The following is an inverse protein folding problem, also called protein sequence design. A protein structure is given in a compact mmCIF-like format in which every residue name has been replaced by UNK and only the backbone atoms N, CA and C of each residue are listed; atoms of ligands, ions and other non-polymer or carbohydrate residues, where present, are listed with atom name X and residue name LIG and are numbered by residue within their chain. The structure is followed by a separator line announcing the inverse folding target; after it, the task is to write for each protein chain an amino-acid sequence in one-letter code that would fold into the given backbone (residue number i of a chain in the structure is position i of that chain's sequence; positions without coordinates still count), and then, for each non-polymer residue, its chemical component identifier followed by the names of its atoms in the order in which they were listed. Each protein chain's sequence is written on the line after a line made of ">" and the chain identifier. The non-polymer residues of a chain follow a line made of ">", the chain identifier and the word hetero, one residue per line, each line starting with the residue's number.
data_IF_192404276930
#
_entry.id   IF_192404276930
#
_cell.length_a   1.000
_cell.length_b   1.000
_cell.length_c   1.000
_cell.angle_alpha   90.00
_cell.angle_beta   90.00
_cell.angle_gamma   90.00
#
_symmetry.space_group_name_H-M   'P 1'
#
loop_
_entity.id
_entity.type
_entity.pdbx_description
1 polymer ?
#
# COMPACT_ATOMS: atom_id res chain seq x y z
N UNK A 1 -0.02 5.84 11.84
CA UNK A 1 0.64 7.00 12.02
C UNK A 1 1.83 6.38 10.92
N UNK A 2 2.46 7.13 10.22
CA UNK A 2 3.18 6.47 8.88
C UNK A 2 4.24 8.15 8.24
N UNK A 3 4.92 7.80 7.22
CA UNK A 3 5.38 8.60 6.16
C UNK A 3 5.11 8.35 5.05
N UNK A 4 4.77 9.35 4.21
CA UNK A 4 4.65 9.19 2.87
C UNK A 4 5.98 8.20 2.27
N UNK A 5 5.70 7.56 1.48
CA UNK A 5 6.79 6.95 0.55
C UNK A 5 7.94 8.12 -0.17
N UNK A 6 6.83 9.34 -0.85
CA UNK A 6 7.75 10.28 -1.24
C UNK A 6 8.70 10.90 -0.84
N UNK A 7 8.02 11.41 0.25
CA UNK A 7 9.30 12.02 1.52
C UNK A 7 10.53 11.27 2.60
N UNK A 8 10.41 9.58 2.39
CA UNK A 8 11.12 9.09 2.47
C UNK A 8 12.53 8.95 1.17
N UNK A 9 11.91 8.92 0.58
CA UNK A 9 12.73 8.78 -1.03
C UNK A 9 13.75 10.50 -0.88
N UNK A 10 12.85 11.43 -1.01
CA UNK A 10 13.27 12.84 -1.07
C UNK A 10 14.35 13.08 -0.21
N UNK A 11 14.42 12.56 1.22
CA UNK A 11 15.03 12.59 2.24
C UNK A 11 16.26 11.46 1.54
N UNK A 12 16.04 10.71 1.85
CA UNK A 12 17.37 9.52 1.23
C UNK A 12 18.30 10.03 0.13
N UNK A 13 17.93 10.79 -0.78
CA UNK A 13 18.26 11.24 -2.30
C UNK A 13 18.91 12.77 -2.05
N UNK A 14 18.70 13.30 -0.97
CA UNK A 14 18.74 14.71 -0.66
C UNK A 14 19.91 14.30 -0.01
N UNK A 15 20.28 13.37 1.28
CA UNK A 15 21.53 12.94 2.13
C UNK A 15 22.30 12.72 1.94
N UNK A 16 22.89 13.04 0.39
CA UNK A 16 24.61 12.52 0.39
C UNK A 16 25.52 13.92 0.30
N UNK A 17 25.06 15.22 0.46
CA UNK A 17 26.04 16.32 0.34
C UNK A 17 25.80 17.25 1.65
N UNK A 18 26.54 17.23 2.54
CA UNK A 18 27.21 18.33 3.41
C UNK A 18 27.92 19.15 2.70
N UNK A 19 26.98 19.95 2.69
CA UNK A 19 27.31 21.67 1.80
C UNK A 19 26.69 22.62 2.35
N UNK A 20 27.14 23.22 3.39
CA UNK A 20 26.89 24.64 3.88
C UNK A 20 27.11 25.89 2.84
N UNK A 21 25.65 25.87 2.01
CA UNK A 21 25.98 26.73 0.91
C UNK A 21 24.16 27.04 0.05
N UNK A 22 24.03 28.10 -0.03
CA UNK A 22 22.81 29.24 -0.36
C UNK A 22 22.61 29.14 -1.60
N UNK A 23 21.99 27.97 -1.94
CA UNK A 23 21.50 27.22 -3.08
C UNK A 23 20.04 26.72 -3.22
N UNK A 24 19.52 28.16 -3.48
CA UNK A 24 17.88 28.12 -4.17
C UNK A 24 17.61 26.59 -4.13
N UNK A 25 16.40 26.89 -3.35
CA UNK A 25 15.66 25.17 -3.13
C UNK A 25 15.46 24.72 -4.39
N UNK A 26 16.32 23.95 -5.10
CA UNK A 26 15.59 23.02 -6.25
C UNK A 26 15.23 21.54 -5.43
N UNK A 27 13.81 21.54 -4.53
CA UNK A 27 13.35 20.57 -4.23
C UNK A 27 13.58 19.29 -5.35
N UNK A 28 14.05 18.18 -4.58
CA UNK A 28 14.58 17.01 -5.70
C UNK A 28 13.59 16.79 -6.10
N UNK A 29 12.67 16.59 -7.52
CA UNK A 29 12.01 15.71 -7.79
C UNK A 29 11.88 14.83 -7.87
N UNK A 30 11.62 13.22 -6.73
CA UNK A 30 11.77 12.21 -7.31
C UNK A 30 10.85 11.43 -8.44
N UNK A 31 9.97 11.65 -9.07
CA UNK A 31 9.60 11.33 -10.12
C UNK A 31 10.50 11.58 -11.22
N UNK A 32 10.50 12.29 -11.70
CA UNK A 32 11.71 12.97 -12.74
C UNK A 32 12.88 12.48 -12.73
N UNK A 33 13.29 12.36 -11.27
CA UNK A 33 14.98 11.35 -10.90
C UNK A 33 14.71 9.98 -11.09
N UNK A 34 13.77 9.31 -11.06
CA UNK A 34 13.67 7.77 -10.84
C UNK A 34 13.06 7.76 -12.96
N UNK A 35 12.16 8.56 -13.40
CA UNK A 35 12.47 8.57 -14.74
C UNK A 35 13.32 8.80 -15.64
N UNK A 36 14.79 9.47 -14.92
CA UNK A 36 15.84 9.65 -15.70
C UNK A 36 16.65 8.91 -15.61
N UNK A 37 16.25 7.61 -14.32
CA UNK A 37 17.17 6.76 -14.44
C UNK A 37 16.12 5.77 -14.82
N UNK A 38 15.31 5.75 -15.41
CA UNK A 38 14.51 4.52 -16.42
C UNK A 38 13.83 3.51 -15.68
N UNK A 39 13.90 4.28 -14.06
CA UNK A 39 12.55 3.10 -13.13
C UNK A 39 11.30 3.02 -13.64
N UNK A 40 10.49 1.84 -13.90
CA UNK A 40 9.34 2.12 -14.55
C UNK A 40 8.61 1.49 -12.87
N UNK A 41 9.10 0.82 -11.97
CA UNK A 41 8.25 0.22 -11.34
C UNK A 41 9.64 0.74 -9.89
N UNK A 42 8.77 0.55 -8.54
CA UNK A 42 9.49 0.22 -6.73
C UNK A 42 9.35 -1.08 -6.68
N UNK A 43 10.34 -1.56 -6.07
CA UNK A 43 11.21 -3.05 -5.64
C UNK A 43 10.75 -3.14 -4.17
N UNK A 44 10.14 -3.46 -3.11
CA UNK A 44 9.88 -4.03 -2.11
C UNK A 44 10.35 -5.64 -1.40
N UNK A 45 10.89 -5.02 -0.20
CA UNK A 45 11.51 -6.85 -0.03
C UNK A 45 11.13 -6.53 1.51
N UNK A 46 10.78 -7.98 2.25
CA UNK A 46 10.95 -8.02 3.20
C UNK A 46 11.40 -8.70 4.16
N UNK A 47 11.64 -9.03 5.20
CA UNK A 47 12.95 -9.80 6.29
C UNK A 47 11.96 -11.31 6.25
N UNK A 48 11.47 -11.31 5.86
CA UNK A 48 10.82 -12.93 5.36
C UNK A 48 11.33 -13.13 4.16
N UNK A 49 11.49 -12.45 3.02
CA UNK A 49 12.20 -12.84 1.64
C UNK A 49 11.24 -12.74 0.74
N UNK A 50 9.73 -12.03 0.96
CA UNK A 50 8.96 -11.91 0.38
C UNK A 50 9.18 -10.59 -0.40
N UNK A 51 8.92 -10.53 -1.88
CA UNK A 51 9.24 -9.44 -3.12
C UNK A 51 8.22 -9.17 -3.08
N UNK A 52 7.50 -7.92 -3.83
CA UNK A 52 6.47 -6.95 -4.28
C UNK A 52 6.94 -6.01 -4.90
N UNK A 53 6.43 -5.45 -6.20
CA UNK A 53 6.54 -4.42 -7.00
C UNK A 53 5.31 -3.62 -7.03
N UNK A 54 5.28 -2.20 -6.64
CA UNK A 54 4.33 -1.53 -7.40
C UNK A 54 4.81 -0.24 -8.63
N UNK A 55 3.89 0.48 -9.21
CA UNK A 55 4.19 1.30 -10.28
C UNK A 55 4.81 2.52 -9.91
N UNK A 56 6.25 3.15 -10.25
CA UNK A 56 6.66 4.10 -9.94
C UNK A 56 6.13 5.35 -9.69
N UNK A 57 5.30 5.44 -10.95
CA UNK A 57 3.99 6.58 -11.00
C UNK A 57 3.11 6.72 -9.42
N UNK A 58 2.73 5.52 -9.12
CA UNK A 58 2.08 5.04 -7.86
C UNK A 58 2.69 5.35 -6.53
N UNK A 59 4.00 4.89 -6.57
CA UNK A 59 4.77 5.04 -5.31
C UNK A 59 5.08 6.21 -5.22
N UNK A 60 5.41 6.81 -6.19
CA UNK A 60 6.39 8.33 -6.56
C UNK A 60 5.78 9.56 -6.49
N UNK A 61 4.75 9.51 -6.64
CA UNK A 61 3.32 10.18 -6.87
C UNK A 61 3.74 11.56 -5.64
N UNK A 62 3.68 12.82 -6.05
CA UNK A 62 3.78 13.84 -4.79
C UNK A 62 2.42 14.23 -4.10
N UNK A 63 1.66 13.61 -4.58
CA UNK A 63 0.54 13.68 -4.31
C UNK A 63 -0.23 12.35 -3.44
N UNK A 64 0.87 10.98 -3.75
CA UNK A 64 0.60 9.48 -3.35
C UNK A 64 0.14 9.64 -1.65
N UNK A 65 -0.54 8.31 -1.74
CA UNK A 65 -1.32 8.11 -0.75
C UNK A 65 -0.15 6.29 -0.08
N UNK A 66 0.57 6.33 -0.67
CA UNK A 66 1.38 5.09 -0.19
C UNK A 66 2.54 5.50 1.01
N UNK A 67 1.96 4.79 1.85
CA UNK A 67 3.04 5.22 3.35
C UNK A 67 3.91 3.89 4.09
N UNK A 68 4.81 4.02 4.37
CA UNK A 68 5.50 3.44 5.88
C UNK A 68 4.70 3.51 7.00
N UNK A 69 4.04 2.77 7.38
CA UNK A 69 3.54 2.49 8.53
C UNK A 69 4.15 1.84 9.39
N UNK A 70 4.57 2.50 10.86
CA UNK A 70 4.88 2.03 11.85
C UNK A 70 3.89 1.95 12.94
N UNK A 71 2.98 2.62 12.75
CA UNK A 71 1.24 2.52 13.79
C UNK A 71 0.14 2.13 13.66
N UNK A 72 -0.41 2.02 13.83
CA UNK A 72 -2.15 0.94 13.23
C UNK A 72 -3.61 1.87 14.34
N UNK A 73 -4.29 2.30 13.94
CA UNK A 73 -5.44 2.92 15.24
C UNK A 73 -4.42 3.18 16.26
N UNK A 74 -3.57 4.51 15.75
CA UNK A 74 -2.67 4.99 17.14
C UNK A 74 -2.26 4.39 18.37
N UNK A 75 -1.92 3.17 17.48
CA UNK A 75 -0.42 2.21 18.44
C UNK A 75 0.19 1.91 17.44
N UNK A 76 1.56 1.44 18.32
CA UNK A 76 2.61 0.69 17.59
C UNK A 76 2.02 -0.38 16.51
N UNK A 77 2.13 -0.73 15.51
CA UNK A 77 2.23 -1.96 14.68
C UNK A 77 2.72 -3.05 15.87
N UNK A 78 1.38 -4.42 15.99
CA UNK A 78 1.64 -5.68 16.06
C UNK A 78 2.65 -6.27 15.25
N UNK A 79 3.41 -7.14 16.09
CA UNK A 79 4.33 -8.16 14.91
C UNK A 79 3.51 -8.80 13.58
N UNK A 80 2.33 -9.15 14.27
CA UNK A 80 1.51 -10.27 13.01
C UNK A 80 1.16 -8.94 11.90
N UNK A 81 1.18 -7.47 12.20
CA UNK A 81 0.56 -6.42 11.54
C UNK A 81 1.62 -6.26 10.71
N UNK A 82 3.43 -6.53 10.54
CA UNK A 82 4.85 -5.89 10.33
C UNK A 82 5.31 -5.20 10.90
N UNK A 83 5.39 -5.60 12.83
CA UNK A 83 6.00 -4.64 13.21
C UNK A 83 7.33 -5.20 12.94
N UNK A 84 9.03 -3.61 13.00
CA UNK A 84 8.47 -2.56 13.36
C UNK A 84 7.71 -1.38 12.43
N UNK A 85 8.01 -1.59 10.95
CA UNK A 85 7.48 -1.03 9.79
C UNK A 85 6.91 -2.01 8.93
N UNK A 86 5.94 -1.52 8.48
CA UNK A 86 5.29 -1.97 6.64
C UNK A 86 4.76 -0.85 5.72
N UNK A 87 4.89 -1.38 4.51
CA UNK A 87 4.66 -0.61 3.25
C UNK A 87 2.59 -0.75 3.45
N UNK A 88 2.07 0.63 3.21
CA UNK A 88 0.33 0.45 2.98
C UNK A 88 0.32 1.29 1.30
N UNK A 89 -0.14 0.52 0.45
CA UNK A 89 -0.51 0.83 -0.90
C UNK A 89 -1.66 0.96 -1.25
N UNK A 90 -2.57 2.14 -0.61
CA UNK A 90 -4.36 2.05 -0.85
C UNK A 90 -4.67 1.84 -2.50
N UNK A 91 -5.70 1.29 -2.26
CA UNK A 91 -6.24 0.35 -4.15
C UNK A 91 -5.86 -0.26 -4.19
N UNK A 92 -4.18 -0.69 -3.78
CA UNK A 92 -3.87 -2.02 -4.60
C UNK A 92 -4.21 -3.77 -3.08
N UNK A 93 -4.09 -4.58 -4.10
CA UNK A 93 -4.16 -6.08 -3.61
C UNK A 93 -3.74 -5.91 -2.08
N UNK A 94 -3.94 -6.52 -1.28
CA UNK A 94 -2.84 -6.64 0.29
C UNK A 94 -1.87 -7.38 -0.09
N UNK A 95 -1.28 -7.91 -1.06
CA UNK A 95 0.19 -8.48 -0.57
C UNK A 95 0.82 -7.72 -1.66
N UNK A 96 0.42 -6.55 -2.07
CA UNK A 96 1.45 -5.28 -2.04
C UNK A 96 1.59 -4.43 -1.12
N UNK A 97 0.93 -4.79 0.02
CA UNK A 97 1.37 -3.78 1.46
C UNK A 97 2.54 -5.00 2.61
N UNK A 98 3.55 -4.52 1.57
CA UNK A 98 4.77 -5.62 2.26
C UNK A 98 4.74 -5.58 3.67
N UNK A 99 4.69 -6.32 4.50
CA UNK A 99 5.33 -6.38 5.65
C UNK A 99 6.71 -6.45 6.11
N UNK A 100 6.82 -5.88 7.56
CA UNK A 100 8.58 -6.39 8.13
C UNK A 100 9.48 -5.70 6.89
N UNK A 101 9.21 -4.34 6.26
CA UNK A 101 9.76 -4.23 5.30
C UNK A 101 11.34 -3.60 5.62
N UNK A 102 12.57 -4.27 4.18
CA UNK A 102 13.90 -4.51 4.57
C UNK A 102 14.68 -3.53 3.64
N UNK A 103 14.01 -3.22 2.51
CA UNK A 103 14.80 -2.77 1.32
C UNK A 103 13.25 -1.96 0.51
N UNK A 104 13.64 -1.21 -0.21
CA UNK A 104 13.14 -0.23 -1.35
C UNK A 104 14.17 0.21 -2.34
N UNK A 105 13.59 -0.33 -3.81
CA UNK A 105 14.96 0.03 -4.62
C UNK A 105 13.57 0.55 -6.06
N UNK A 106 14.59 1.22 -6.61
CA UNK A 106 13.93 1.78 -7.83
C UNK A 106 14.60 0.88 -9.07
N UNK A 107 13.24 0.23 -9.82
CA UNK A 107 13.73 -0.82 -11.02
C UNK A 107 13.08 -0.35 -12.33
N UNK A 108 13.82 -1.00 -13.68
CA UNK A 108 13.37 -0.84 -14.70
C UNK A 108 11.99 -2.18 -14.59
N UNK A 109 12.12 -2.63 -14.20
CA UNK A 109 11.53 -4.15 -14.10
C UNK A 109 10.58 -4.36 -13.06
N UNK A 110 9.11 -5.11 -13.01
CA UNK A 110 8.56 -5.61 -11.69
C UNK A 110 9.23 -6.41 -11.00
N UNK A 111 9.18 -6.96 -9.67
CA UNK A 111 9.53 -7.57 -8.60
C UNK A 111 9.62 -9.09 -9.62
N UNK A 112 10.48 -10.09 -9.56
CA UNK A 112 10.89 -11.01 -9.49
C UNK A 112 10.26 -11.90 -8.01
N UNK A 113 9.53 -13.54 -8.92
CA UNK A 113 8.76 -13.64 -7.94
C UNK A 113 7.46 -14.53 -8.35
N UNK A 114 7.01 -15.31 -7.43
CA UNK A 114 5.77 -16.52 -7.70
C UNK A 114 4.40 -15.32 -7.22
N UNK A 115 4.53 -13.90 -6.42
CA UNK A 115 3.62 -13.10 -6.26
C UNK A 115 3.58 -12.06 -6.97
N UNK A 116 4.17 -11.88 -8.13
CA UNK A 116 4.02 -10.93 -8.84
C UNK A 116 4.46 -11.13 -10.67
N UNK A 117 5.07 -12.28 -10.55
CA UNK A 117 5.27 -12.86 -12.27
C UNK A 117 4.64 -14.03 -12.40
N UNK A 118 4.36 -14.49 -11.15
CA UNK A 118 4.07 -16.46 -10.86
C UNK A 118 2.63 -16.16 -11.16
N UNK A 119 2.09 -17.31 -11.31
CA UNK A 119 0.36 -18.06 -11.21
C UNK A 119 -0.38 -16.52 -10.05
N UNK A 120 0.50 -16.68 -9.06
CA UNK A 120 -0.21 -16.28 -7.58
C UNK A 120 -0.64 -14.48 -8.20
N UNK A 121 -2.36 -14.20 -7.63
CA UNK A 121 -2.75 -12.56 -7.91
C UNK A 121 -2.62 -12.25 -9.87
N UNK A 122 -2.73 -13.82 -10.42
CA UNK A 122 -2.98 -13.52 -11.86
C UNK A 122 -4.67 -13.78 -11.89
N UNK A 123 -5.36 -13.19 -12.94
CA UNK A 123 -7.01 -13.86 -13.05
C UNK A 123 -6.58 -14.65 -14.55
N UNK A 124 -6.57 -15.65 -14.72
CA UNK A 124 -6.31 -16.23 -16.18
C UNK A 124 -8.17 -16.41 -16.94
N UNK A 125 -7.81 -16.27 -18.46
CA UNK A 125 -8.67 -16.03 -19.32
C UNK A 125 -10.12 -17.25 -18.61
N UNK A 126 -11.27 -17.40 -18.87
CA UNK A 126 -12.14 -18.22 -18.83
C UNK A 126 -12.34 -19.34 -19.52
N UNK A 127 -11.10 -19.10 -20.78
CA UNK A 127 -11.09 -20.79 -21.36
C UNK A 127 -9.51 -21.47 -21.29
N UNK A 128 -9.24 -20.70 -20.03
CA UNK A 128 -8.25 -21.68 -19.88
C UNK A 128 -8.03 -22.25 -18.27
N UNK A 129 -7.91 -24.30 -18.89
CA UNK A 129 -8.22 -24.73 -17.87
C UNK A 129 -7.04 -25.43 -16.85
N UNK A 130 -5.92 -25.06 -17.20
CA UNK A 130 -4.72 -25.36 -16.87
C UNK A 130 -3.36 -23.94 -17.08
N UNK A 131 -3.18 -23.62 -15.83
CA UNK A 131 -1.90 -22.41 -15.97
C UNK A 131 -0.92 -22.46 -16.79
N UNK A 132 -0.40 -23.84 -17.35
CA UNK A 132 0.70 -24.10 -18.28
C UNK A 132 0.48 -23.64 -19.32
N UNK A 133 -0.78 -23.39 -20.20
CA UNK A 133 -1.29 -23.45 -21.13
C UNK A 133 -1.27 -21.79 -21.48
N UNK A 134 -0.70 -21.23 -20.40
CA UNK A 134 -0.54 -19.37 -20.49
C UNK A 134 0.51 -18.74 -20.36
N UNK A 135 1.22 -18.02 -20.79
CA UNK A 135 2.80 -17.18 -20.66
C UNK A 135 2.21 -16.52 -19.57
N UNK A 136 2.89 -16.79 -18.12
CA UNK A 136 2.19 -16.08 -16.97
C UNK A 136 3.38 -15.27 -17.08
N UNK A 137 4.62 -15.04 -17.74
CA UNK A 137 4.98 -13.32 -17.50
C UNK A 137 5.13 -12.61 -18.38
N UNK A 138 4.41 -12.40 -19.17
CA UNK A 138 3.93 -11.19 -20.03
C UNK A 138 2.13 -11.21 -19.03
N UNK A 139 1.65 -11.97 -18.50
CA UNK A 139 0.13 -11.42 -17.90
C UNK A 139 0.24 -10.53 -16.79
N UNK A 140 -0.58 -9.45 -16.86
CA UNK A 140 -0.24 -8.36 -16.05
C UNK A 140 -0.50 -9.26 -15.07
N UNK A 141 -0.54 -8.49 -13.57
CA UNK A 141 -0.71 -8.73 -12.45
C UNK A 141 -1.74 -8.24 -11.48
N UNK A 142 -2.68 -8.86 -10.75
CA UNK A 142 -3.80 -7.82 -10.34
C UNK A 142 -3.66 -7.31 -9.65
N UNK A 143 -3.15 -6.16 -9.64
CA UNK A 143 -2.71 -5.13 -8.46
C UNK A 143 -3.58 -4.00 -7.96
N UNK A 144 -4.87 -3.66 -8.88
CA UNK A 144 -5.74 -3.01 -8.09
C UNK A 144 -7.02 -4.15 -8.06
N UNK A 145 -7.79 -4.14 -6.83
CA UNK A 145 -8.81 -4.85 -6.87
C UNK A 145 -9.91 -3.54 -5.53
N UNK A 146 -11.35 -3.90 -5.74
CA UNK A 146 -12.43 -3.48 -5.15
C UNK A 146 -12.03 -3.04 -3.54
N UNK A 147 -12.10 -2.04 -3.36
CA UNK A 147 -11.52 -1.74 -2.08
C UNK A 147 -12.42 -2.51 -0.94
N UNK A 148 -11.42 -3.04 -0.40
CA UNK A 148 -12.23 -3.69 1.05
C UNK A 148 -12.02 -3.03 1.83
N UNK A 149 -13.09 -2.23 2.59
CA UNK A 149 -13.42 -2.12 3.62
C UNK A 149 -13.88 -2.79 4.56
N UNK A 150 -13.19 -2.59 6.03
CA UNK A 150 -13.44 -3.88 7.23
C UNK A 150 -13.84 -3.12 8.20
N UNK A 151 -14.85 -3.46 8.76
CA UNK A 151 -15.90 -2.50 10.02
C UNK A 151 -15.09 -3.22 10.73
N UNK A 152 -14.08 -2.47 11.57
CA UNK A 152 -13.27 -2.49 12.68
C UNK A 152 -13.73 -2.69 14.05
N UNK A 153 -14.88 -2.11 14.30
CA UNK A 153 -15.39 -1.75 15.79
C UNK A 153 -17.52 -1.99 15.77
N UNK A 154 -17.89 -2.81 15.88
CA UNK A 154 -19.63 -2.20 16.14
C UNK A 154 -19.98 -2.23 17.73
N UNK A 155 -20.06 -0.88 17.60
CA UNK A 155 -21.01 -0.18 19.30
C UNK A 155 -22.13 -0.60 19.25
N UNK A 156 -22.71 -1.21 20.07
CA UNK A 156 -24.33 -1.57 19.95
C UNK A 156 -24.77 -0.06 20.61
N UNK A 157 -25.37 0.60 19.75
CA UNK A 157 -26.30 1.87 20.33
C UNK A 157 -26.84 1.95 21.32
N UNK A 158 -26.67 2.51 22.26
CA UNK A 158 -27.33 2.53 23.68
C UNK A 158 -28.83 2.54 23.72
N UNK A 159 -29.38 1.43 23.99
CA UNK A 159 -30.68 1.45 24.16
C UNK A 159 -31.72 2.16 23.82
N UNK A 160 -32.35 2.58 23.06
CA UNK A 160 -33.24 3.86 23.23
C UNK A 160 -34.58 3.51 24.41
N UNK A 161 -34.35 3.93 25.18
CA UNK A 161 -35.67 3.95 26.50
C UNK A 161 -37.08 4.42 25.90
N UNK A 162 -37.64 4.20 25.08
CA UNK A 162 -38.74 5.25 24.38
C UNK A 162 -40.21 4.33 25.32
N UNK A 163 -41.02 5.26 25.60
CA UNK A 163 -42.47 4.98 26.27
C UNK A 163 -42.85 3.70 25.59
N UNK A 164 -43.63 3.10 26.11
CA UNK A 164 -44.35 1.71 25.97
C UNK A 164 -45.38 1.99 24.87
N UNK A 165 -45.01 1.42 23.79
CA UNK A 165 -46.46 1.51 22.41
C UNK A 165 -45.95 0.76 21.12
N UNK A 166 -44.53 0.67 20.51
CA UNK A 166 -44.07 0.69 19.48
C UNK A 166 -43.38 -0.56 18.75
N UNK A 167 -43.89 -1.52 18.35
CA UNK A 167 -43.39 -3.00 18.20
C UNK A 167 -41.75 -2.67 17.26
N UNK A 168 -40.81 -3.91 18.16
CA UNK A 168 -39.62 -4.08 17.67
C UNK A 168 -39.60 -3.92 16.12
N UNK A 169 -38.64 -3.77 16.18
CA UNK A 169 -37.53 -3.96 14.66
C UNK A 169 -36.05 -3.40 15.33
N UNK A 170 -35.22 -4.80 15.26
CA UNK A 170 -33.78 -4.36 15.46
C UNK A 170 -33.52 -4.13 14.82
N UNK A 171 -32.80 -2.66 14.84
CA UNK A 171 -32.21 -1.93 14.06
C UNK A 171 -30.51 -1.67 14.42
N UNK A 172 -30.02 -2.50 13.32
CA UNK A 172 -28.50 -2.66 13.93
C UNK A 172 -27.81 -1.04 12.97
N UNK A 173 -27.42 -0.73 13.01
CA UNK A 173 -26.87 0.84 12.70
C UNK A 173 -25.74 1.06 12.54
N UNK A 174 -25.30 0.60 11.28
CA UNK A 174 -23.92 0.93 10.67
C UNK A 174 -23.69 2.51 10.63
N UNK A 175 -22.46 2.97 11.47
CA UNK A 175 -22.25 4.15 10.88
C UNK A 175 -21.13 4.18 10.29
N UNK A 176 -20.79 4.74 8.95
CA UNK A 176 -19.73 5.49 8.46
C UNK A 176 -19.07 6.42 9.22
N UNK A 177 -17.84 5.77 9.36
CA UNK A 177 -16.74 6.79 10.30
C UNK A 177 -17.02 7.74 9.56
N UNK A 178 -16.37 8.91 10.82
CA UNK A 178 -16.55 10.48 10.37
C UNK A 178 -15.42 10.43 9.02
N UNK A 179 -16.09 11.08 7.78
CA UNK A 179 -15.55 11.88 6.88
C UNK A 179 -15.46 13.10 7.58
N UNK A 180 -14.05 13.49 7.62
CA UNK A 180 -13.43 15.45 7.95
C UNK A 180 -12.10 14.77 8.95
N UNK A 181 -11.17 15.55 9.16
CA UNK A 181 -10.17 16.72 8.31
C UNK A 181 -9.19 16.93 8.92
#
# INVERSE_FOLDING_TARGET
>A
GGARLVDVLRYAGTGGRGGDGDSDGDEIDVCSSAERAGAEHVVFESLDGMISSVDAHKALSPYGDVLLAYEMNGRPIGRDHGHPLRLVVPGHSAIRSVKWLSRIELSAEEAEGPWQRGLNYKILPPGVTDAKDVDLESMPSVMEGSVFSGVTGVERAARHTRREGEKDRNGVVAKEGPSSS
#
